data_IF_859182502172
#
_entry.id   IF_859182502172
#
_cell.length_a   1.000
_cell.length_b   1.000
_cell.length_c   1.000
_cell.angle_alpha   90.00
_cell.angle_beta   90.00
_cell.angle_gamma   90.00
#
_symmetry.space_group_name_H-M   'P 1'
#
loop_
_entity.id
_entity.type
_entity.pdbx_description
1 polymer ?
#
# COMPACT_ATOMS: atom_id res chain seq x y z
N UNK A 1 -94.82 -1.61 -19.24
CA UNK A 1 -93.80 -2.12 -18.00
C UNK A 1 -92.70 -2.87 -18.90
N UNK A 2 -91.60 -2.66 -19.60
CA UNK A 2 -90.77 -3.58 -20.39
C UNK A 2 -89.93 -3.86 -19.86
N UNK A 3 -89.48 -5.02 -19.97
CA UNK A 3 -87.99 -5.27 -19.17
C UNK A 3 -87.27 -5.89 -20.27
N UNK A 4 -86.03 -5.03 -20.71
CA UNK A 4 -84.92 -5.38 -21.29
C UNK A 4 -84.48 -6.43 -20.88
N UNK A 5 -84.32 -7.75 -21.77
CA UNK A 5 -83.03 -8.69 -21.39
C UNK A 5 -81.84 -8.13 -22.35
N UNK A 6 -80.62 -8.34 -21.23
CA UNK A 6 -79.36 -8.17 -21.82
C UNK A 6 -78.68 -9.27 -21.84
N UNK A 7 -78.05 -9.72 -23.17
CA UNK A 7 -77.38 -11.10 -23.65
C UNK A 7 -75.87 -10.59 -23.04
N UNK A 8 -75.20 -11.42 -22.29
CA UNK A 8 -73.57 -11.45 -21.88
C UNK A 8 -73.32 -12.48 -23.10
N UNK A 9 -72.39 -12.07 -23.71
CA UNK A 9 -71.50 -12.72 -24.51
C UNK A 9 -69.96 -12.60 -23.31
N UNK A 10 -70.24 -14.39 -23.52
CA UNK A 10 -68.51 -14.51 -23.01
C UNK A 10 -67.69 -14.65 -24.20
N UNK A 11 -66.67 -13.51 -24.33
CA UNK A 11 -65.62 -14.19 -24.94
C UNK A 11 -64.47 -14.66 -24.49
N UNK A 12 -64.10 -16.24 -24.54
CA UNK A 12 -63.00 -16.81 -24.34
C UNK A 12 -61.86 -16.63 -24.96
N UNK A 13 -60.88 -16.27 -24.30
CA UNK A 13 -59.39 -15.69 -24.71
C UNK A 13 -58.40 -16.96 -24.56
N UNK A 14 -58.43 -17.77 -25.34
CA UNK A 14 -57.10 -18.54 -25.20
C UNK A 14 -55.80 -17.80 -25.25
N UNK A 15 -55.22 -17.39 -24.03
CA UNK A 15 -53.70 -17.10 -24.28
C UNK A 15 -53.31 -18.36 -24.37
N UNK A 16 -52.59 -18.43 -25.90
CA UNK A 16 -50.98 -19.66 -25.86
C UNK A 16 -50.05 -18.53 -25.08
N UNK A 17 -49.64 -19.73 -24.27
CA UNK A 17 -48.37 -19.24 -23.27
C UNK A 17 -47.06 -19.98 -24.62
N UNK A 18 -46.35 -19.29 -24.84
CA UNK A 18 -44.84 -19.10 -25.97
C UNK A 18 -44.18 -19.40 -24.41
N UNK A 19 -43.81 -20.78 -24.15
CA UNK A 19 -42.63 -20.29 -23.13
C UNK A 19 -41.29 -20.32 -24.10
N UNK A 20 -41.02 -19.17 -24.10
CA UNK A 20 -39.71 -19.29 -24.27
C UNK A 20 -38.47 -20.07 -23.48
N UNK A 21 -37.97 -20.61 -23.91
CA UNK A 21 -37.03 -21.46 -23.51
C UNK A 21 -35.69 -20.30 -23.30
N UNK A 22 -35.47 -19.53 -22.52
CA UNK A 22 -34.12 -18.37 -22.36
C UNK A 22 -33.12 -20.26 -21.80
N UNK A 23 -32.52 -20.68 -22.99
CA UNK A 23 -31.04 -20.68 -22.73
C UNK A 23 -29.95 -19.86 -21.89
N UNK A 24 -29.96 -19.82 -20.53
CA UNK A 24 -28.87 -19.49 -19.79
C UNK A 24 -27.43 -19.31 -20.45
N UNK A 25 -26.68 -18.93 -21.23
CA UNK A 25 -25.86 -19.20 -21.49
C UNK A 25 -25.19 -18.77 -20.85
N UNK A 26 -24.76 -19.73 -19.59
CA UNK A 26 -23.59 -19.91 -18.91
C UNK A 26 -21.84 -20.02 -19.12
N UNK A 27 -21.70 -19.40 -20.01
CA UNK A 27 -20.48 -19.55 -20.63
C UNK A 27 -19.45 -18.36 -19.44
N UNK A 28 -19.39 -18.62 -18.39
CA UNK A 28 -18.57 -18.30 -17.00
C UNK A 28 -17.46 -17.66 -18.07
N UNK A 29 -16.74 -16.53 -18.38
CA UNK A 29 -15.44 -16.31 -19.27
C UNK A 29 -14.79 -16.81 -18.22
N UNK A 30 -13.61 -17.50 -18.59
CA UNK A 30 -12.88 -17.43 -17.77
C UNK A 30 -12.39 -16.07 -17.23
N UNK A 31 -11.65 -16.17 -15.81
CA UNK A 31 -10.95 -15.24 -15.10
C UNK A 31 -10.02 -14.37 -15.63
N UNK A 32 -9.99 -13.21 -15.49
CA UNK A 32 -9.42 -12.50 -16.29
C UNK A 32 -8.25 -12.45 -15.73
N UNK A 33 -6.76 -12.66 -16.22
CA UNK A 33 -5.51 -12.37 -15.35
C UNK A 33 -5.34 -11.48 -14.99
N UNK A 34 -4.50 -11.14 -13.59
CA UNK A 34 -4.37 -9.92 -13.15
C UNK A 34 -3.19 -9.67 -13.16
N UNK A 35 -2.91 -8.63 -12.81
CA UNK A 35 -1.15 -8.24 -12.95
C UNK A 35 -1.41 -8.29 -10.46
N UNK A 36 0.11 -8.91 -10.91
CA UNK A 36 0.39 -8.90 -9.09
C UNK A 36 1.10 -7.90 -8.86
N UNK A 37 0.51 -7.56 -7.50
CA UNK A 37 1.44 -6.57 -6.63
C UNK A 37 1.69 -6.92 -5.57
N UNK A 38 2.98 -7.05 -4.99
CA UNK A 38 3.45 -7.27 -3.45
C UNK A 38 4.27 -5.95 -3.20
N UNK A 39 3.45 -5.20 -1.90
CA UNK A 39 3.74 -3.96 -1.43
C UNK A 39 4.22 -4.48 -0.31
N UNK A 40 5.98 -4.04 -0.22
CA UNK A 40 6.85 -4.32 0.90
C UNK A 40 7.17 -3.01 1.72
N UNK A 41 6.81 -3.14 2.62
CA UNK A 41 6.43 -1.90 3.92
C UNK A 41 7.82 -1.94 4.59
N UNK A 42 8.66 -0.82 4.66
CA UNK A 42 10.18 -0.58 5.04
C UNK A 42 10.00 0.41 6.23
N UNK A 43 11.07 0.07 7.23
CA UNK A 43 11.15 0.94 8.21
C UNK A 43 12.17 2.14 8.01
N UNK A 44 12.53 2.69 6.52
CA UNK A 44 13.55 3.76 6.65
C UNK A 44 15.09 3.53 7.05
N UNK A 45 15.25 2.57 5.83
CA UNK A 45 16.81 1.75 6.58
C UNK A 45 17.82 2.81 6.80
N UNK A 46 17.65 4.21 5.82
CA UNK A 46 18.67 5.23 6.00
C UNK A 46 18.32 5.87 7.57
N UNK A 47 17.36 5.99 7.93
CA UNK A 47 16.99 6.75 9.08
C UNK A 47 17.28 8.52 8.44
N UNK A 48 16.18 9.30 7.86
CA UNK A 48 16.02 10.26 7.15
C UNK A 48 16.28 11.77 8.15
N UNK A 49 15.45 11.17 9.52
CA UNK A 49 14.98 12.02 10.66
C UNK A 49 13.66 12.77 10.09
N UNK A 50 13.25 12.25 9.02
CA UNK A 50 12.04 13.07 8.52
C UNK A 50 10.69 12.84 9.55
N UNK A 51 10.60 11.53 9.76
CA UNK A 51 9.74 11.05 11.17
C UNK A 51 9.27 11.48 12.17
N UNK A 52 8.35 11.47 12.55
CA UNK A 52 8.15 12.45 13.89
C UNK A 52 8.41 11.31 15.08
N UNK A 53 9.13 10.38 14.61
CA UNK A 53 9.75 9.10 15.72
C UNK A 53 10.76 8.42 14.20
N UNK A 54 11.90 7.66 14.52
CA UNK A 54 13.00 7.21 14.06
C UNK A 54 13.55 5.96 14.44
N UNK A 55 13.03 5.04 13.76
CA UNK A 55 13.82 4.03 14.23
C UNK A 55 15.81 3.82 14.37
N UNK A 56 16.07 3.51 15.61
CA UNK A 56 17.54 3.30 15.45
C UNK A 56 17.80 2.14 15.09
N UNK A 57 18.58 2.01 14.06
CA UNK A 57 19.44 0.48 13.52
C UNK A 57 20.61 1.25 13.94
N UNK A 58 21.37 -0.15 13.75
CA UNK A 58 22.71 -0.29 13.73
C UNK A 58 23.31 -0.50 11.90
N UNK A 59 24.04 -0.17 11.66
CA UNK A 59 24.64 0.53 10.14
C UNK A 59 24.05 -0.83 9.28
N UNK A 60 23.62 -0.92 8.72
CA UNK A 60 22.81 -1.89 7.34
C UNK A 60 23.84 -1.90 6.51
N UNK A 61 25.17 -0.90 6.18
CA UNK A 61 26.12 -1.12 5.31
C UNK A 61 27.19 -2.17 6.39
N UNK A 62 27.04 -2.93 7.48
CA UNK A 62 27.62 -3.75 8.43
C UNK A 62 27.57 -5.36 7.31
N UNK A 63 28.93 -6.06 7.64
CA UNK A 63 28.80 -7.20 7.02
C UNK A 63 27.32 -8.25 7.51
N UNK A 64 26.99 -8.22 8.54
CA UNK A 64 26.09 -9.53 8.94
C UNK A 64 24.84 -8.50 8.31
N UNK A 65 24.38 -7.15 8.36
CA UNK A 65 23.49 -6.50 7.75
C UNK A 65 23.01 -6.80 6.22
N UNK A 66 24.53 -6.48 5.67
CA UNK A 66 24.45 -7.12 3.80
C UNK A 66 24.10 -8.36 3.60
N UNK A 67 24.31 -8.99 4.64
CA UNK A 67 24.47 -10.56 4.39
C UNK A 67 22.44 -10.63 4.43
N UNK A 68 22.08 -10.46 5.46
CA UNK A 68 20.70 -10.05 6.18
C UNK A 68 19.53 -9.86 4.40
N UNK A 69 20.56 -8.33 3.94
CA UNK A 69 20.07 -7.60 3.05
C UNK A 69 19.93 -8.73 1.71
N UNK A 70 21.48 -9.60 1.33
CA UNK A 70 21.61 -10.13 0.23
C UNK A 70 20.48 -11.62 0.45
N UNK A 71 19.97 -12.05 1.44
CA UNK A 71 19.12 -13.35 1.58
C UNK A 71 17.68 -12.90 1.24
N UNK A 72 17.34 -11.60 2.41
CA UNK A 72 15.73 -10.67 1.41
C UNK A 72 15.50 -10.84 0.02
N UNK A 73 16.81 -10.36 -0.37
CA UNK A 73 16.76 -10.17 -1.65
C UNK A 73 15.93 -11.21 -2.65
N UNK A 74 17.04 -12.29 -1.97
CA UNK A 74 17.21 -13.62 -2.74
C UNK A 74 15.58 -14.05 -2.81
N UNK A 75 14.81 -13.78 -1.34
CA UNK A 75 13.75 -14.32 -1.40
C UNK A 75 12.64 -13.44 -1.43
N UNK A 76 12.97 -12.34 -2.19
CA UNK A 76 11.88 -11.36 -2.96
C UNK A 76 11.97 -11.65 -4.77
N UNK A 77 13.05 -12.45 -4.90
CA UNK A 77 13.20 -12.37 -6.22
C UNK A 77 12.70 -13.79 -6.47
N UNK A 78 12.09 -14.62 -5.52
CA UNK A 78 10.88 -15.79 -5.82
C UNK A 78 9.39 -15.04 -6.20
N UNK A 79 9.38 -14.15 -5.86
CA UNK A 79 8.33 -13.40 -6.56
C UNK A 79 8.28 -13.32 -8.19
N UNK A 80 9.46 -13.11 -8.54
CA UNK A 80 9.72 -12.87 -9.90
C UNK A 80 9.15 -11.27 -10.50
N UNK A 81 9.39 -10.22 -9.44
CA UNK A 81 9.14 -9.09 -10.00
C UNK A 81 9.48 -8.59 -11.26
N UNK A 82 8.50 -8.47 -12.39
CA UNK A 82 8.76 -7.67 -13.63
C UNK A 82 9.30 -6.14 -13.53
N UNK A 83 8.85 -5.63 -12.81
CA UNK A 83 9.00 -4.08 -12.32
C UNK A 83 9.37 -3.97 -10.94
N UNK A 84 10.43 -2.66 -10.79
CA UNK A 84 10.17 -2.39 -8.99
C UNK A 84 9.77 -1.07 -8.83
N UNK A 85 8.81 -0.80 -8.27
CA UNK A 85 8.46 0.77 -8.10
C UNK A 85 8.91 1.07 -6.42
N UNK A 86 9.37 2.58 -6.23
CA UNK A 86 10.34 2.99 -5.06
C UNK A 86 9.82 4.24 -4.34
N UNK A 87 9.64 4.46 -3.43
CA UNK A 87 9.68 5.98 -2.48
C UNK A 87 10.61 6.83 -3.44
N UNK A 88 10.42 6.91 -4.50
CA UNK A 88 11.08 8.05 -4.62
C UNK A 88 10.29 8.99 -5.88
N UNK A 89 10.64 10.63 -6.32
CA UNK A 89 9.65 11.24 -7.38
C UNK A 89 9.08 10.76 -8.58
N UNK A 90 8.04 10.68 -8.79
CA UNK A 90 7.76 10.33 -10.28
C UNK A 90 8.74 11.04 -11.21
N UNK A 91 9.16 10.19 -12.12
CA UNK A 91 10.39 10.84 -13.26
C UNK A 91 11.77 11.02 -12.71
N UNK A 92 11.91 10.68 -11.70
CA UNK A 92 13.10 10.98 -10.93
C UNK A 92 14.31 10.61 -11.80
N UNK A 93 14.83 11.87 -12.55
CA UNK A 93 16.32 11.16 -13.51
C UNK A 93 17.56 10.79 -11.96
N UNK A 94 17.56 11.61 -11.13
CA UNK A 94 18.33 11.30 -10.17
C UNK A 94 18.43 9.78 -9.66
N UNK A 95 17.63 8.78 -9.39
CA UNK A 95 17.29 7.64 -9.17
C UNK A 95 17.79 6.10 -10.32
N UNK A 96 17.30 6.80 -11.60
CA UNK A 96 17.90 6.29 -12.88
C UNK A 96 18.91 6.18 -13.44
N UNK A 97 19.57 7.83 -13.00
CA UNK A 97 21.09 7.51 -12.84
C UNK A 97 21.95 6.77 -12.27
N UNK A 98 21.58 7.15 -11.08
CA UNK A 98 22.53 6.64 -9.74
C UNK A 98 22.12 4.78 -10.21
N UNK A 99 21.07 4.29 -10.37
CA UNK A 99 21.13 2.67 -10.78
C UNK A 99 22.23 2.54 -12.23
N UNK A 100 22.05 3.60 -13.08
CA UNK A 100 22.90 3.27 -14.49
C UNK A 100 24.32 2.90 -14.01
N UNK A 101 24.74 3.33 -13.14
CA UNK A 101 25.77 3.82 -12.38
C UNK A 101 26.19 2.72 -11.54
N UNK A 102 24.72 2.02 -10.76
CA UNK A 102 25.40 1.11 -9.77
C UNK A 102 25.61 -0.30 -11.24
N UNK A 103 24.57 -0.62 -11.97
CA UNK A 103 24.94 -1.68 -12.58
C UNK A 103 26.53 -1.39 -13.57
N UNK A 104 27.01 -0.40 -13.84
CA UNK A 104 28.03 -0.17 -14.80
C UNK A 104 29.34 0.06 -13.30
N UNK A 105 29.41 -0.14 -12.63
CA UNK A 105 29.87 -0.50 -11.18
C UNK A 105 30.41 0.90 -10.65
N UNK A 106 29.89 1.68 -11.35
CA UNK A 106 30.26 3.18 -10.46
C UNK A 106 29.63 3.80 -9.51
N UNK A 107 29.29 3.24 -8.83
CA UNK A 107 28.20 4.23 -7.60
C UNK A 107 27.71 2.60 -6.50
N UNK A 108 28.39 3.04 -5.40
CA UNK A 108 27.98 2.43 -4.61
C UNK A 108 26.93 2.29 -3.77
N UNK A 109 26.22 1.72 -3.38
CA UNK A 109 24.84 1.56 -2.78
C UNK A 109 24.83 2.59 -1.11
N UNK A 110 24.28 3.42 -0.81
CA UNK A 110 23.89 4.05 0.39
C UNK A 110 23.48 3.11 1.35
N UNK A 111 22.96 3.98 2.58
CA UNK A 111 21.81 3.08 3.07
C UNK A 111 20.11 2.67 3.38
N UNK A 112 20.16 3.83 1.88
CA UNK A 112 18.53 3.68 1.36
C UNK A 112 17.95 2.67 0.90
N UNK A 113 16.49 1.90 1.41
CA UNK A 113 16.13 0.78 0.90
C UNK A 113 15.79 0.70 -0.74
N UNK A 114 15.77 1.88 -0.81
CA UNK A 114 15.72 1.89 -2.78
C UNK A 114 16.60 1.36 -3.45
N UNK A 115 17.87 1.82 -2.73
CA UNK A 115 19.71 1.23 -3.28
C UNK A 115 19.74 -0.43 -2.48
N UNK A 116 19.54 -0.82 -1.33
CA UNK A 116 19.48 -1.74 -0.82
C UNK A 116 19.01 -2.80 -1.36
N UNK A 117 17.22 -2.57 -0.87
CA UNK A 117 16.77 -4.19 -1.63
C UNK A 117 16.14 -3.37 -3.58
N UNK A 118 15.72 -2.31 -3.36
CA UNK A 118 15.30 -1.84 -5.08
C UNK A 118 16.30 -2.13 -6.20
N UNK A 119 17.52 -1.49 -5.99
CA UNK A 119 18.79 -1.63 -6.89
C UNK A 119 19.08 -3.20 -6.90
N UNK A 120 19.66 -3.77 -6.02
CA UNK A 120 20.19 -5.24 -5.49
C UNK A 120 19.22 -5.88 -6.62
N UNK A 121 18.18 -6.05 -6.50
CA UNK A 121 16.59 -6.91 -7.01
C UNK A 121 16.81 -6.63 -8.34
N UNK A 122 16.65 -5.70 -8.88
CA UNK A 122 16.54 -5.02 -10.17
C UNK A 122 17.76 -5.31 -10.96
N UNK A 123 18.64 -5.02 -10.16
CA UNK A 123 20.28 -5.31 -11.12
C UNK A 123 20.39 -7.08 -11.65
N UNK A 124 20.18 -7.89 -10.10
CA UNK A 124 19.93 -9.07 -10.23
C UNK A 124 19.19 -9.89 -11.61
N UNK A 125 18.15 -9.37 -11.69
CA UNK A 125 16.91 -9.65 -12.64
C UNK A 125 17.42 -8.83 -13.61
N UNK A 126 18.16 -8.46 -13.96
CA UNK A 126 18.54 -8.07 -15.40
C UNK A 126 17.53 -6.76 -16.35
N UNK A 127 16.93 -5.88 -15.03
CA UNK A 127 16.03 -4.60 -15.00
C UNK A 127 16.42 -3.70 -15.57
N UNK A 128 16.13 -2.71 -16.48
CA UNK A 128 17.03 -1.94 -17.32
C UNK A 128 16.92 -0.37 -16.12
N UNK A 129 15.52 -0.43 -15.57
CA UNK A 129 15.17 0.73 -14.46
C UNK A 129 14.23 0.02 -13.26
N UNK A 130 14.54 1.33 -12.63
CA UNK A 130 13.71 1.29 -10.88
C UNK A 130 12.58 2.39 -11.53
N UNK A 131 11.27 2.63 -11.06
CA UNK A 131 9.92 3.51 -11.37
C UNK A 131 10.02 4.14 -10.10
N UNK A 132 10.27 5.49 -9.80
CA UNK A 132 9.76 6.55 -8.58
C UNK A 132 8.49 6.48 -8.91
N UNK A 133 7.25 6.35 -7.71
CA UNK A 133 6.29 6.40 -7.67
C UNK A 133 5.46 7.69 -6.73
N UNK A 134 6.67 8.29 -5.70
CA UNK A 134 6.39 9.07 -4.88
C UNK A 134 5.86 10.51 -5.79
N UNK A 135 5.19 11.00 -4.75
CA UNK A 135 4.99 12.44 -4.51
C UNK A 135 4.62 13.20 -3.73
N UNK A 136 5.25 14.38 -3.19
CA UNK A 136 5.39 15.18 -2.33
C UNK A 136 3.75 15.26 -2.02
N UNK A 137 3.47 15.65 -0.54
CA UNK A 137 2.51 15.36 -0.06
C UNK A 137 1.99 16.13 1.64
N UNK A 138 1.04 16.93 1.81
CA UNK A 138 1.14 17.66 3.25
C UNK A 138 1.24 16.34 4.04
N UNK A 139 1.21 16.63 5.67
CA UNK A 139 1.10 15.58 6.86
C UNK A 139 0.80 17.17 7.35
N UNK A 140 -0.18 18.17 8.27
CA UNK A 140 -1.04 19.51 8.66
C UNK A 140 -0.92 18.57 9.80
N UNK A 141 -0.21 18.20 11.10
CA UNK A 141 -0.37 17.99 12.25
C UNK A 141 -0.29 19.20 13.20
N UNK A 142 -0.03 20.38 13.06
CA UNK A 142 0.44 21.39 13.60
C UNK A 142 -1.38 21.74 14.13
N UNK A 143 -2.18 22.05 13.41
CA UNK A 143 -3.51 21.99 13.50
C UNK A 143 -4.51 21.06 14.47
N UNK A 144 -4.41 20.16 14.56
CA UNK A 144 -4.58 19.28 15.66
C UNK A 144 -3.99 19.38 17.33
N UNK A 145 -2.87 19.69 17.18
CA UNK A 145 -1.77 20.11 18.03
C UNK A 145 -2.78 21.15 19.14
N UNK A 146 -2.77 22.32 17.75
CA UNK A 146 -3.74 23.46 17.96
C UNK A 146 -5.10 23.44 18.91
N UNK A 147 -5.77 22.68 17.88
CA UNK A 147 -6.84 21.73 18.31
C UNK A 147 -7.28 21.48 19.56
N UNK A 148 -6.13 20.57 19.78
CA UNK A 148 -5.99 19.80 21.26
C UNK A 148 -5.89 20.57 22.11
N UNK A 149 -5.17 21.29 22.42
CA UNK A 149 -4.98 22.59 23.33
C UNK A 149 -6.14 23.59 23.50
N UNK A 150 -6.51 24.25 22.50
CA UNK A 150 -7.79 25.15 22.53
C UNK A 150 -9.19 24.54 23.35
N UNK A 151 -9.00 22.84 22.92
CA UNK A 151 -10.24 22.17 23.44
C UNK A 151 -9.69 21.46 24.53
N UNK A 152 -8.51 21.41 24.95
CA UNK A 152 -8.71 20.87 26.40
C UNK A 152 -8.14 19.22 26.29
N UNK A 153 -7.55 19.03 25.13
CA UNK A 153 -7.91 17.80 24.81
C UNK A 153 -6.33 16.85 24.49
N UNK A 154 -5.38 18.25 24.77
CA UNK A 154 -4.03 17.30 25.41
C UNK A 154 -3.46 16.37 25.93
N UNK A 155 -3.59 16.19 26.92
CA UNK A 155 -3.96 14.70 27.31
C UNK A 155 -4.11 13.21 26.19
N UNK A 156 -5.30 13.67 25.89
CA UNK A 156 -6.15 12.78 25.31
C UNK A 156 -5.37 12.07 23.76
N UNK A 157 -4.29 13.51 23.25
CA UNK A 157 -3.13 13.39 21.79
C UNK A 157 -1.84 12.73 22.49
N UNK A 158 -1.76 13.22 23.44
CA UNK A 158 0.03 12.96 23.90
C UNK A 158 -0.65 11.42 24.46
N UNK A 159 -1.35 10.66 24.78
CA UNK A 159 -1.59 9.38 24.77
C UNK A 159 -1.80 8.52 23.59
N UNK A 160 -2.41 9.38 22.44
CA UNK A 160 -2.07 8.70 21.74
C UNK A 160 -0.57 8.50 21.03
N UNK A 161 0.19 9.29 20.44
CA UNK A 161 1.61 9.75 20.50
C UNK A 161 2.63 8.98 21.19
N UNK A 162 2.20 8.97 22.40
CA UNK A 162 3.11 7.63 23.13
C UNK A 162 2.87 6.73 23.14
N UNK A 163 2.03 5.53 22.14
CA UNK A 163 2.22 4.94 21.57
C UNK A 163 2.88 4.13 20.78
N UNK A 164 3.63 5.50 20.21
CA UNK A 164 4.43 5.14 19.19
C UNK A 164 5.84 4.83 19.28
N UNK A 165 6.85 5.57 20.36
CA UNK A 165 8.08 5.10 21.07
C UNK A 165 7.49 3.40 21.48
N UNK A 166 7.06 3.08 21.81
CA UNK A 166 6.70 1.87 22.68
C UNK A 166 6.52 0.97 21.09
N UNK A 167 6.19 1.30 19.99
CA UNK A 167 6.27 0.52 18.60
C UNK A 167 7.61 0.71 18.69
N UNK A 168 8.54 1.71 18.47
CA UNK A 168 9.80 1.65 17.96
C UNK A 168 10.90 0.70 18.59
N UNK A 169 10.29 0.45 20.36
CA UNK A 169 10.99 -0.30 21.25
C UNK A 169 10.46 -2.13 20.59
N UNK A 170 9.59 -1.84 20.74
CA UNK A 170 9.30 -3.62 19.67
C UNK A 170 10.10 -3.98 18.61
N UNK A 171 10.08 -2.74 17.76
CA UNK A 171 10.62 -3.28 16.12
C UNK A 171 12.21 -2.83 16.68
N UNK A 172 12.75 -1.94 17.65
CA UNK A 172 14.48 -2.08 18.02
C UNK A 172 15.05 -3.36 18.61
N UNK A 173 13.63 -4.44 19.20
CA UNK A 173 13.58 -5.33 20.15
C UNK A 173 13.93 -6.72 18.97
N UNK A 174 13.19 -6.56 18.30
CA UNK A 174 13.17 -7.58 16.95
C UNK A 174 14.32 -7.65 16.41
N UNK A 175 14.76 -6.27 15.77
CA UNK A 175 15.58 -6.35 14.88
C UNK A 175 17.04 -6.78 15.59
N UNK A 176 17.29 -6.63 17.03
CA UNK A 176 18.34 -6.53 18.06
C UNK A 176 18.48 -7.94 18.12
N UNK A 177 17.51 -9.06 18.18
CA UNK A 177 17.67 -10.24 18.20
C UNK A 177 17.36 -11.03 17.09
N UNK A 178 16.59 -10.53 15.77
CA UNK A 178 16.62 -11.51 14.82
C UNK A 178 17.46 -10.54 13.67
N UNK A 179 17.05 -10.40 12.37
CA UNK A 179 17.07 -9.92 10.81
C UNK A 179 16.08 -9.04 10.25
N UNK A 180 17.19 -8.26 9.68
CA UNK A 180 16.15 -7.40 8.63
C UNK A 180 14.82 -7.88 7.86
N UNK A 181 15.20 -9.32 7.90
CA UNK A 181 13.73 -9.99 7.74
C UNK A 181 12.43 -10.69 8.45
N UNK A 182 13.46 -10.41 9.62
CA UNK A 182 12.12 -10.91 11.49
C UNK A 182 11.63 -9.28 11.14
N UNK A 183 11.78 -8.62 10.98
CA UNK A 183 11.49 -7.22 11.12
C UNK A 183 11.09 -6.28 10.17
N UNK A 184 10.91 -6.91 8.82
CA UNK A 184 9.87 -6.69 7.87
C UNK A 184 8.98 -7.60 7.83
N UNK A 185 9.70 -8.60 8.14
CA UNK A 185 8.07 -9.81 8.22
C UNK A 185 7.09 -9.22 9.17
N UNK A 186 7.17 -8.43 10.56
CA UNK A 186 6.47 -7.87 11.33
C UNK A 186 6.01 -7.07 11.15
N UNK A 187 6.33 -5.93 10.18
CA UNK A 187 6.06 -4.67 9.87
C UNK A 187 4.60 -4.98 9.24
N UNK A 188 4.52 -6.15 8.21
CA UNK A 188 4.12 -6.68 6.68
C UNK A 188 2.82 -7.67 7.11
N UNK A 189 3.34 -8.11 8.39
CA UNK A 189 1.59 -8.66 8.89
C UNK A 189 0.39 -7.68 8.96
N UNK A 190 -0.59 -8.87 8.50
CA UNK A 190 -2.02 -7.99 8.27
C UNK A 190 -2.11 -7.18 9.29
N UNK A 191 -1.86 -7.92 10.83
CA UNK A 191 -2.19 -6.76 12.21
C UNK A 191 -1.55 -5.53 12.06
N UNK A 192 -0.49 -6.07 12.36
CA UNK A 192 0.69 -4.83 12.25
C UNK A 192 0.20 -3.30 11.37
N UNK A 193 -0.68 -3.79 10.19
CA UNK A 193 -0.56 -2.45 9.03
C UNK A 193 -2.13 -2.60 9.45
N UNK A 194 -2.85 -3.21 10.07
CA UNK A 194 -3.31 -2.39 10.61
C UNK A 194 -3.42 -1.61 12.04
N UNK A 195 -3.12 -2.01 12.67
CA UNK A 195 -2.64 -1.51 14.32
C UNK A 195 -1.94 0.17 13.67
N UNK A 196 -1.01 -0.01 12.56
CA UNK A 196 -0.72 1.53 12.17
C UNK A 196 -1.55 2.47 11.73
N UNK A 197 -2.53 1.87 10.85
CA UNK A 197 -3.75 3.07 10.26
C UNK A 197 -4.51 2.77 11.57
N UNK A 198 -4.90 2.30 12.73
CA UNK A 198 -6.00 2.95 13.46
C UNK A 198 -5.46 3.98 14.25
N UNK A 199 -4.04 3.77 14.18
CA UNK A 199 -3.06 5.43 15.00
C UNK A 199 -3.77 6.41 13.73
N UNK A 200 -3.49 6.05 12.99
CA UNK A 200 -3.87 7.43 11.94
C UNK A 200 -5.49 7.44 11.64
N UNK A 201 -6.62 6.70 12.02
CA UNK A 201 -7.95 7.00 12.00
C UNK A 201 -8.49 7.47 13.42
N UNK A 202 -7.35 7.45 15.13
CA UNK A 202 -7.97 7.87 16.08
C UNK A 202 -7.54 9.46 16.09
N UNK A 203 -6.66 10.01 15.14
CA UNK A 203 -6.63 11.33 14.41
C UNK A 203 -7.78 11.85 14.19
N UNK A 204 -8.74 10.90 13.45
CA UNK A 204 -10.32 11.58 13.19
C UNK A 204 -11.19 12.56 14.12
N UNK A 205 -10.83 12.07 15.64
CA UNK A 205 -11.76 12.22 16.57
C UNK A 205 -11.24 13.70 16.84
N UNK A 206 -10.03 14.32 16.71
CA UNK A 206 -9.69 15.48 16.82
C UNK A 206 -10.64 16.87 16.19
N UNK A 207 -11.60 16.62 16.21
CA UNK A 207 -12.62 17.52 15.10
C UNK A 207 -13.82 18.27 16.37
N UNK A 208 -14.21 19.23 16.27
CA UNK A 208 -15.54 19.55 16.97
C UNK A 208 -15.94 21.14 17.03
N UNK A 209 -16.81 21.84 16.95
CA UNK A 209 -17.27 23.43 16.81
C UNK A 209 -17.12 23.79 15.42
N UNK A 210 -17.21 23.21 14.77
CA UNK A 210 -17.05 23.48 13.22
C UNK A 210 -15.73 22.95 12.74
N UNK A 211 -14.59 22.86 13.57
CA UNK A 211 -13.30 22.68 13.42
C UNK A 211 -13.05 21.28 12.75
N UNK A 212 -12.47 20.80 11.90
CA UNK A 212 -11.96 19.46 11.22
C UNK A 212 -10.54 19.60 11.61
N UNK A 213 -9.38 19.45 11.94
CA UNK A 213 -7.94 19.65 12.02
C UNK A 213 -7.59 17.97 12.10
N UNK A 214 -8.44 17.07 12.56
CA UNK A 214 -8.13 15.42 12.52
C UNK A 214 -8.48 14.79 10.83
N UNK A 215 -9.97 14.97 10.46
CA UNK A 215 -10.38 14.77 9.24
C UNK A 215 -9.52 15.26 8.11
N UNK A 216 -8.89 16.72 8.07
CA UNK A 216 -8.55 17.29 7.31
C UNK A 216 -6.78 16.71 6.74
N UNK A 217 -6.34 16.34 8.18
CA UNK A 217 -5.26 15.52 8.16
C UNK A 217 -5.23 14.25 7.27
N UNK A 218 -6.64 13.51 7.47
CA UNK A 218 -6.49 11.61 6.85
C UNK A 218 -6.96 12.71 5.75
N UNK A 219 -7.68 13.66 5.47
CA UNK A 219 -8.12 14.04 3.64
C UNK A 219 -6.22 14.37 3.29
N UNK A 220 -5.87 14.71 3.62
CA UNK A 220 -4.57 15.28 3.14
C UNK A 220 -3.37 14.09 3.02
N UNK A 221 -3.63 13.03 3.99
CA UNK A 221 -2.68 11.73 3.65
C UNK A 221 -3.69 10.85 2.85
N UNK A 222 -5.30 10.58 2.66
CA UNK A 222 -5.06 9.73 1.76
C UNK A 222 -4.84 10.19 -0.09
N UNK A 223 -5.35 11.58 0.11
CA UNK A 223 -4.73 12.32 -0.95
C UNK A 223 -3.24 11.90 -1.52
N UNK A 224 -2.39 11.84 -0.79
CA UNK A 224 -0.95 11.25 -1.19
C UNK A 224 -0.81 9.82 -1.31
N UNK A 225 -1.97 8.96 -0.73
CA UNK A 225 -1.86 7.71 -1.01
C UNK A 225 -2.26 7.31 -2.21
N UNK A 226 -3.20 7.71 -2.43
CA UNK A 226 -4.45 7.68 -3.77
C UNK A 226 -3.57 8.06 -5.13
N UNK A 227 -2.82 9.33 -4.90
CA UNK A 227 -1.69 10.02 -6.02
C UNK A 227 -0.65 9.21 -6.31
N UNK A 228 -0.19 8.11 -5.06
CA UNK A 228 1.34 7.38 -5.07
C UNK A 228 0.13 5.84 -5.49
N UNK A 229 -0.49 5.62 -5.17
CA UNK A 229 -1.25 4.58 -6.40
C UNK A 229 -1.70 4.84 -7.47
N UNK A 230 -2.58 5.94 -8.08
CA UNK A 230 -2.15 6.64 -9.74
C UNK A 230 -0.89 6.42 -9.99
N UNK A 231 0.13 6.69 -9.35
CA UNK A 231 1.23 6.26 -10.25
C UNK A 231 2.12 5.19 -10.66
N UNK A 232 1.53 4.28 -9.55
CA UNK A 232 1.64 2.80 -9.43
C UNK A 232 0.83 2.30 -10.73
N UNK A 233 -0.35 2.77 -11.03
CA UNK A 233 -0.98 2.55 -12.28
C UNK A 233 -0.54 2.85 -13.65
N UNK A 234 0.20 3.34 -13.49
CA UNK A 234 1.31 4.04 -14.54
C UNK A 234 2.27 3.21 -14.93
N UNK A 235 2.71 2.82 -14.14
CA UNK A 235 3.62 1.45 -14.52
C UNK A 235 3.39 0.17 -14.12
N UNK A 236 1.91 -0.24 -14.24
CA UNK A 236 1.68 -1.31 -14.51
C UNK A 236 0.91 -1.09 -15.96
N UNK A 237 1.33 -2.12 -17.05
CA UNK A 237 0.67 -1.94 -18.68
C UNK A 237 1.10 -3.36 -19.24
N UNK A 238 1.09 -4.44 -18.14
CA UNK A 238 0.04 -5.81 -18.61
C UNK A 238 -0.50 -6.19 -18.09
N UNK A 239 -1.40 -7.38 -17.76
CA UNK A 239 -1.84 -8.21 -16.50
C UNK A 239 -0.97 -9.51 -16.73
N UNK A 240 0.21 -9.42 -17.28
CA UNK A 240 1.17 -10.36 -16.90
C UNK A 240 2.50 -9.89 -15.87
N UNK A 241 2.38 -8.45 -15.50
CA UNK A 241 2.88 -7.69 -14.46
C UNK A 241 3.32 -8.43 -13.01
N UNK A 242 4.79 -8.04 -12.45
CA UNK A 242 4.43 -8.26 -11.38
C UNK A 242 5.29 -7.16 -10.72
N UNK A 243 4.18 -6.40 -9.65
CA UNK A 243 5.32 -5.12 -9.64
C UNK A 243 5.61 -5.75 -7.76
N UNK A 244 6.85 -5.30 -7.65
CA UNK A 244 7.42 -5.11 -6.15
C UNK A 244 7.59 -3.62 -5.65
N UNK A 245 6.79 -3.15 -4.75
CA UNK A 245 6.92 -1.45 -4.40
C UNK A 245 7.41 -1.69 -3.11
N UNK A 246 8.77 -0.81 -3.17
CA UNK A 246 9.06 -0.88 -2.12
C UNK A 246 8.95 0.14 -1.84
N UNK A 247 8.31 0.89 -0.10
CA UNK A 247 7.54 2.10 0.57
C UNK A 247 7.79 1.99 1.87
N UNK A 248 8.16 3.33 2.28
CA UNK A 248 7.43 3.52 4.25
C UNK A 248 6.53 2.63 4.46
N UNK A 249 6.09 1.87 5.74
CA UNK A 249 5.52 0.86 6.06
C UNK A 249 3.84 2.01 6.46
N UNK A 250 4.08 3.14 7.09
CA UNK A 250 2.75 4.13 6.88
C UNK A 250 2.13 4.29 6.16
N UNK A 251 2.57 3.61 4.38
CA UNK A 251 1.46 4.27 3.54
C UNK A 251 0.93 2.67 3.11
N UNK A 252 1.70 1.53 3.63
CA UNK A 252 1.21 -0.20 3.32
C UNK A 252 -0.20 -0.16 3.32
N UNK A 253 -1.33 0.70 4.74
CA UNK A 253 -2.59 -0.06 4.65
C UNK A 253 -3.38 0.43 3.16
N UNK A 254 -3.10 1.90 3.09
CA UNK A 254 -3.77 2.37 1.66
C UNK A 254 -3.58 1.66 0.38
N UNK A 255 -1.55 1.60 0.23
CA UNK A 255 -1.20 0.90 -0.92
C UNK A 255 -2.29 -0.23 -1.16
N UNK A 256 -1.87 -0.68 -0.09
CA UNK A 256 -2.71 -2.70 -0.31
C UNK A 256 -4.49 -2.56 -0.69
N UNK A 257 -4.88 -1.44 0.55
CA UNK A 257 -6.22 -1.58 0.03
C UNK A 257 -6.70 -1.24 -1.45
N UNK A 258 -5.59 0.18 -2.17
CA UNK A 258 -6.21 0.34 -3.13
C UNK A 258 -5.93 -0.60 -4.74
N UNK A 259 -4.83 -1.81 -4.29
CA UNK A 259 -4.80 -2.66 -4.63
C UNK A 259 -5.68 -3.86 -5.10
N UNK A 260 -6.05 -4.25 -3.48
CA UNK A 260 -7.21 -5.01 -3.25
C UNK A 260 -8.95 -4.35 -3.31
N UNK A 261 -8.94 -3.55 -3.90
CA UNK A 261 -10.02 -2.32 -4.08
C UNK A 261 -9.81 -2.72 -5.91
N UNK A 262 -9.20 -3.20 -6.36
CA UNK A 262 -8.95 -2.74 -7.78
C UNK A 262 -9.06 -3.89 -8.96
N UNK A 263 -10.35 -3.90 -9.95
CA UNK A 263 -10.80 -5.47 -10.55
C UNK A 263 -9.65 -6.10 -11.11
N UNK A 264 -8.66 -5.29 -11.98
CA UNK A 264 -7.58 -5.94 -12.42
C UNK A 264 -6.38 -6.42 -12.14
N UNK A 265 -6.06 -5.82 -10.95
CA UNK A 265 -4.87 -6.35 -10.26
C UNK A 265 -5.10 -7.15 -8.88
N UNK A 266 -4.11 -7.99 -8.24
CA UNK A 266 -4.15 -9.19 -6.89
C UNK A 266 -2.93 -8.60 -6.12
N UNK A 267 -3.38 -8.51 -4.84
CA UNK A 267 -2.54 -8.44 -3.94
C UNK A 267 -1.31 -9.69 -3.68
N UNK A 268 -0.43 -9.70 -3.63
CA UNK A 268 0.24 -10.73 -3.05
C UNK A 268 0.94 -10.14 -1.98
N UNK A 269 1.30 -11.49 -1.13
CA UNK A 269 1.66 -11.18 0.41
C UNK A 269 3.04 -11.57 0.32
N UNK A 270 4.32 -10.62 1.64
CA UNK A 270 5.16 -10.36 1.65
C UNK A 270 5.77 -11.80 2.37
N UNK A 271 4.93 -12.16 3.11
CA UNK A 271 4.74 -13.50 3.75
C UNK A 271 4.95 -14.93 3.02
N UNK A 272 4.50 -15.05 1.69
CA UNK A 272 4.58 -15.97 0.68
C UNK A 272 5.74 -15.94 0.79
N UNK A 273 6.91 -15.12 0.66
CA UNK A 273 8.19 -15.41 -0.12
C UNK A 273 9.37 -14.91 0.99
N UNK A 274 9.08 -14.67 2.05
CA UNK A 274 9.95 -14.36 2.92
C UNK A 274 9.61 -15.02 4.52
N UNK A 275 10.00 -16.44 4.55
CA UNK A 275 9.24 -17.27 5.35
C UNK A 275 10.82 -17.22 6.89
#
# INVERSE_FOLDING_TARGET
MRIGRTSFVLVLFLAAASVCAQTKDTSQAAPKKKAQVLVLGTFHMANPGRDMFNLQVDDVLAPKRQKEISDLTGALKRFQPTKIAVEAPVGSEKIQKQYEEYIAEKYSLTRNETEQIGYRLAKELGHKRVYGIDIQGDFPFDPIAQFAKKNGREEQLNGLISQVPKEIETMSAILKKGTITDLLRYINQDEHVRQDHYFYMSLAQFAGNGEYPGPDLLAAWYQRNIRIYSNLRMVIDSPDDRVLVIYGSGHLFWLQRDVLDSADLELARFGDYAK
#
